data_IF_411962177648
#
_entry.id   IF_411962177648
#
_cell.length_a   1.000
_cell.length_b   1.000
_cell.length_c   1.000
_cell.angle_alpha   90.00
_cell.angle_beta   90.00
_cell.angle_gamma   90.00
#
_symmetry.space_group_name_H-M   'P 1'
#
loop_
_entity.id
_entity.type
_entity.pdbx_description
1 polymer ?
2 non-polymer ?
3 non-polymer ?
4 non-polymer ?
5 water ?
#
# COMPACT_ATOMS: atom_id res chain seq x y z
N UNK A 1 28.14 -29.42 -2.70
CA UNK A 1 27.85 -28.63 -3.89
C UNK A 1 27.84 -27.14 -3.56
N UNK A 2 27.70 -26.31 -4.59
CA UNK A 2 27.63 -24.86 -4.40
C UNK A 2 26.21 -24.38 -4.14
N UNK A 3 25.23 -24.95 -4.84
CA UNK A 3 23.85 -24.49 -4.68
C UNK A 3 23.24 -24.96 -3.37
N UNK A 4 23.71 -26.08 -2.82
CA UNK A 4 23.25 -26.52 -1.52
C UNK A 4 23.76 -25.62 -0.41
N UNK A 5 24.98 -25.09 -0.56
CA UNK A 5 25.51 -24.17 0.44
C UNK A 5 24.71 -22.86 0.47
N UNK A 6 24.41 -22.30 -0.70
CA UNK A 6 23.61 -21.10 -0.77
C UNK A 6 22.24 -21.30 -0.11
N UNK A 7 21.64 -22.48 -0.33
CA UNK A 7 20.34 -22.75 0.29
C UNK A 7 20.46 -22.76 1.81
N UNK A 8 21.52 -23.38 2.35
CA UNK A 8 21.70 -23.37 3.80
C UNK A 8 21.97 -21.97 4.31
N UNK A 9 22.74 -21.18 3.58
CA UNK A 9 22.91 -19.78 3.94
C UNK A 9 21.58 -19.05 3.94
N UNK A 10 20.72 -19.36 2.96
CA UNK A 10 19.38 -18.77 2.95
C UNK A 10 18.60 -19.16 4.20
N UNK A 11 18.69 -20.43 4.61
CA UNK A 11 18.01 -20.87 5.83
C UNK A 11 18.43 -20.02 7.01
N UNK A 12 19.73 -19.73 7.13
CA UNK A 12 20.22 -18.89 8.22
C UNK A 12 19.65 -17.48 8.12
N UNK A 13 19.63 -16.93 6.91
CA UNK A 13 19.10 -15.58 6.73
C UNK A 13 17.61 -15.53 7.04
N UNK A 14 16.87 -16.57 6.66
CA UNK A 14 15.44 -16.62 6.96
C UNK A 14 15.21 -16.66 8.46
N UNK A 15 16.00 -17.46 9.18
CA UNK A 15 15.83 -17.57 10.63
C UNK A 15 16.32 -16.32 11.32
N UNK A 16 17.49 -15.81 10.92
CA UNK A 16 18.03 -14.61 11.55
C UNK A 16 17.09 -13.43 11.40
N UNK A 17 16.57 -13.21 10.19
CA UNK A 17 15.75 -12.04 9.95
C UNK A 17 14.40 -12.13 10.64
N UNK A 18 13.81 -13.32 10.71
CA UNK A 18 12.47 -13.46 11.25
C UNK A 18 12.44 -13.65 12.76
N UNK A 19 13.51 -14.18 13.36
CA UNK A 19 13.60 -14.17 14.81
C UNK A 19 13.68 -12.73 15.31
N UNK A 20 14.34 -11.85 14.55
CA UNK A 20 14.36 -10.43 14.88
C UNK A 20 12.95 -9.85 14.89
N UNK A 21 12.15 -10.15 13.86
CA UNK A 21 10.80 -9.62 13.75
C UNK A 21 9.97 -9.99 14.97
N UNK A 22 10.19 -11.19 15.51
CA UNK A 22 9.38 -11.64 16.65
C UNK A 22 9.79 -10.94 17.92
N UNK A 23 11.09 -10.92 18.23
CA UNK A 23 11.55 -10.28 19.46
C UNK A 23 11.27 -8.78 19.43
N UNK A 24 11.43 -8.14 18.26
CA UNK A 24 11.24 -6.69 18.17
C UNK A 24 9.82 -6.29 18.52
N UNK A 25 8.84 -6.93 17.88
CA UNK A 25 7.45 -6.64 18.20
C UNK A 25 7.14 -7.02 19.64
N UNK A 26 7.79 -8.08 20.15
CA UNK A 26 7.51 -8.54 21.50
C UNK A 26 8.04 -7.60 22.58
N UNK A 27 8.94 -6.69 22.21
CA UNK A 27 9.62 -5.87 23.21
C UNK A 27 9.55 -4.37 22.94
N UNK A 28 9.00 -3.94 21.81
CA UNK A 28 8.89 -2.53 21.47
C UNK A 28 7.43 -2.09 21.56
N UNK A 29 7.19 -1.02 22.31
CA UNK A 29 5.83 -0.53 22.49
C UNK A 29 5.21 -0.12 21.16
N UNK A 30 5.86 0.82 20.45
CA UNK A 30 5.29 1.39 19.23
C UNK A 30 5.14 0.35 18.12
N UNK A 31 5.60 -0.87 18.34
CA UNK A 31 5.48 -1.97 17.39
C UNK A 31 4.44 -3.00 17.81
N UNK A 32 3.62 -2.71 18.82
CA UNK A 32 2.64 -3.68 19.32
C UNK A 32 1.25 -3.31 18.83
N UNK A 33 1.05 -3.49 17.53
CA UNK A 33 -0.20 -3.17 16.86
C UNK A 33 -0.83 -4.46 16.33
N UNK A 34 -2.08 -4.34 15.89
CA UNK A 34 -2.75 -5.48 15.29
C UNK A 34 -2.00 -5.98 14.07
N UNK A 35 -1.67 -5.06 13.15
CA UNK A 35 -0.96 -5.44 11.94
C UNK A 35 0.37 -6.11 12.25
N UNK A 36 1.12 -5.56 13.21
CA UNK A 36 2.40 -6.13 13.57
C UNK A 36 2.28 -7.48 14.24
N UNK A 37 1.14 -7.79 14.87
CA UNK A 37 0.93 -9.14 15.39
C UNK A 37 0.65 -10.12 14.26
N UNK A 38 -0.06 -9.67 13.23
CA UNK A 38 -0.19 -10.47 12.02
C UNK A 38 1.12 -10.51 11.25
N UNK A 39 2.03 -9.57 11.51
CA UNK A 39 3.34 -9.62 10.87
C UNK A 39 4.21 -10.68 11.50
N UNK A 40 4.14 -10.84 12.82
CA UNK A 40 4.91 -11.90 13.47
C UNK A 40 4.30 -13.26 13.15
N UNK A 41 2.97 -13.31 12.95
CA UNK A 41 2.37 -14.52 12.41
C UNK A 41 2.92 -14.83 11.03
N UNK A 42 3.14 -13.79 10.22
CA UNK A 42 3.79 -13.98 8.93
C UNK A 42 5.23 -14.43 9.10
N UNK A 43 5.91 -13.90 10.12
CA UNK A 43 7.30 -14.30 10.36
C UNK A 43 7.39 -15.75 10.83
N UNK A 44 6.38 -16.25 11.53
CA UNK A 44 6.37 -17.64 11.92
C UNK A 44 6.17 -18.54 10.71
N UNK A 45 5.28 -18.13 9.79
CA UNK A 45 5.09 -18.88 8.56
C UNK A 45 6.41 -19.05 7.82
N UNK A 46 7.21 -17.99 7.76
CA UNK A 46 8.51 -18.09 7.10
C UNK A 46 9.52 -18.84 7.95
N UNK A 47 9.46 -18.67 9.28
CA UNK A 47 10.35 -19.44 10.15
C UNK A 47 10.14 -20.94 10.00
N UNK A 48 8.90 -21.36 9.75
CA UNK A 48 8.63 -22.79 9.57
C UNK A 48 9.05 -23.28 8.19
N UNK A 49 9.08 -22.39 7.20
CA UNK A 49 9.64 -22.76 5.90
C UNK A 49 11.12 -23.09 6.03
N UNK A 50 11.86 -22.28 6.78
CA UNK A 50 13.29 -22.54 6.94
C UNK A 50 13.56 -23.85 7.67
N UNK A 51 12.70 -24.22 8.61
CA UNK A 51 12.94 -25.34 9.51
C UNK A 51 12.24 -26.63 9.09
N UNK A 52 11.04 -26.55 8.52
CA UNK A 52 10.27 -27.74 8.19
C UNK A 52 10.21 -28.05 6.70
N UNK A 53 10.67 -27.15 5.84
CA UNK A 53 10.61 -27.32 4.40
C UNK A 53 12.00 -27.25 3.77
N UNK A 54 12.75 -26.19 4.07
CA UNK A 54 14.07 -26.00 3.47
C UNK A 54 15.02 -27.18 3.72
N UNK A 55 15.05 -27.82 4.90
CA UNK A 55 15.90 -29.02 5.03
C UNK A 55 15.63 -30.06 3.98
N UNK A 56 14.35 -30.27 3.62
CA UNK A 56 14.04 -31.17 2.52
C UNK A 56 14.53 -30.64 1.19
N UNK A 57 14.54 -29.31 1.02
CA UNK A 57 14.93 -28.73 -0.26
C UNK A 57 16.45 -28.74 -0.43
N UNK A 58 17.19 -28.45 0.64
CA UNK A 58 18.65 -28.52 0.55
C UNK A 58 19.09 -29.97 0.41
N UNK A 59 18.43 -30.89 1.12
CA UNK A 59 18.67 -32.32 0.90
C UNK A 59 18.43 -32.69 -0.55
N UNK A 60 17.38 -32.12 -1.15
CA UNK A 60 17.02 -32.41 -2.53
C UNK A 60 18.09 -31.98 -3.52
N UNK A 61 18.93 -31.01 -3.17
CA UNK A 61 19.98 -30.55 -4.07
C UNK A 61 21.25 -31.38 -3.93
N UNK A 62 21.63 -31.73 -2.70
CA UNK A 62 22.83 -32.53 -2.49
C UNK A 62 22.67 -33.91 -3.12
N UNK A 63 21.54 -34.57 -2.84
CA UNK A 63 21.29 -35.90 -3.37
C UNK A 63 21.07 -35.86 -4.88
N UNK A 64 20.50 -34.78 -5.40
CA UNK A 64 20.21 -34.70 -6.81
C UNK A 64 19.03 -35.53 -7.27
N UNK A 65 18.22 -36.01 -6.34
CA UNK A 65 17.05 -36.82 -6.66
C UNK A 65 16.10 -36.79 -5.48
N UNK A 66 14.83 -37.05 -5.76
CA UNK A 66 13.80 -37.15 -4.71
C UNK A 66 13.86 -38.53 -4.05
N UNK A 67 14.99 -38.80 -3.40
CA UNK A 67 15.23 -40.10 -2.77
C UNK A 67 14.65 -40.16 -1.35
N UNK A 68 13.37 -39.79 -1.22
CA UNK A 68 12.61 -40.03 -0.01
C UNK A 68 11.89 -41.36 -0.14
N UNK A 69 11.09 -41.69 0.87
CA UNK A 69 10.04 -42.69 0.67
C UNK A 69 8.76 -41.98 0.27
N UNK A 70 7.73 -42.76 -0.08
CA UNK A 70 6.49 -42.14 -0.53
C UNK A 70 5.83 -41.37 0.60
N UNK A 71 6.01 -41.82 1.84
CA UNK A 71 5.39 -41.11 2.95
C UNK A 71 6.21 -39.88 3.34
N UNK A 72 7.52 -39.95 3.17
CA UNK A 72 8.36 -38.81 3.44
C UNK A 72 8.10 -37.73 2.42
N UNK A 73 7.87 -38.12 1.18
CA UNK A 73 7.54 -37.18 0.13
C UNK A 73 6.20 -36.51 0.40
N UNK A 74 5.18 -37.30 0.74
CA UNK A 74 3.87 -36.74 1.03
C UNK A 74 3.94 -35.78 2.21
N UNK A 75 4.66 -36.14 3.27
CA UNK A 75 4.79 -35.26 4.43
C UNK A 75 5.47 -33.96 4.02
N UNK A 76 6.55 -34.05 3.25
CA UNK A 76 7.26 -32.85 2.83
C UNK A 76 6.37 -31.94 2.00
N UNK A 77 5.68 -32.51 1.01
CA UNK A 77 4.83 -31.70 0.14
C UNK A 77 3.69 -31.08 0.92
N UNK A 78 3.10 -31.84 1.86
CA UNK A 78 2.05 -31.30 2.72
C UNK A 78 2.55 -30.11 3.51
N UNK A 79 3.71 -30.25 4.16
CA UNK A 79 4.25 -29.15 4.96
C UNK A 79 4.67 -27.99 4.06
N UNK A 80 5.27 -28.28 2.91
CA UNK A 80 5.67 -27.22 1.99
C UNK A 80 4.47 -26.39 1.55
N UNK A 81 3.37 -27.06 1.17
CA UNK A 81 2.17 -26.35 0.74
C UNK A 81 1.55 -25.57 1.89
N UNK A 82 1.53 -26.16 3.09
CA UNK A 82 0.90 -25.51 4.23
C UNK A 82 1.66 -24.26 4.65
N UNK A 83 2.96 -24.39 4.92
CA UNK A 83 3.73 -23.26 5.42
C UNK A 83 3.81 -22.12 4.40
N UNK A 84 3.61 -22.41 3.12
CA UNK A 84 3.56 -21.35 2.12
C UNK A 84 2.15 -20.80 1.94
N UNK A 85 1.12 -21.61 2.20
CA UNK A 85 -0.25 -21.10 2.19
C UNK A 85 -0.50 -20.19 3.38
N UNK A 86 0.10 -20.51 4.53
CA UNK A 86 -0.02 -19.63 5.68
C UNK A 86 0.55 -18.25 5.37
N UNK A 87 1.65 -18.19 4.62
CA UNK A 87 2.19 -16.90 4.20
C UNK A 87 1.18 -16.13 3.37
N UNK A 88 0.49 -16.82 2.46
CA UNK A 88 -0.49 -16.14 1.61
C UNK A 88 -1.71 -15.73 2.43
N UNK A 89 -2.22 -16.63 3.26
CA UNK A 89 -3.38 -16.31 4.07
C UNK A 89 -3.06 -15.27 5.14
N UNK A 90 -1.80 -15.15 5.54
CA UNK A 90 -1.41 -14.08 6.45
C UNK A 90 -1.43 -12.72 5.74
N UNK A 91 -0.88 -12.68 4.53
CA UNK A 91 -0.94 -11.44 3.75
C UNK A 91 -2.38 -11.04 3.47
N UNK A 92 -3.29 -12.01 3.42
CA UNK A 92 -4.70 -11.69 3.24
C UNK A 92 -5.28 -11.09 4.51
N UNK A 93 -4.98 -11.69 5.65
CA UNK A 93 -5.44 -11.15 6.93
C UNK A 93 -4.84 -9.77 7.19
N UNK A 94 -3.60 -9.55 6.74
CA UNK A 94 -2.96 -8.25 6.94
C UNK A 94 -3.70 -7.17 6.17
N UNK A 95 -4.04 -7.45 4.91
CA UNK A 95 -4.81 -6.48 4.11
C UNK A 95 -6.15 -6.19 4.77
N UNK A 96 -6.83 -7.22 5.27
CA UNK A 96 -8.14 -7.04 5.88
C UNK A 96 -8.01 -6.18 7.14
N UNK A 97 -7.01 -6.49 7.98
CA UNK A 97 -6.73 -5.64 9.13
C UNK A 97 -6.34 -4.23 8.69
N UNK A 98 -5.69 -4.11 7.53
CA UNK A 98 -5.39 -2.79 6.99
C UNK A 98 -6.65 -2.07 6.53
N UNK A 99 -7.66 -2.82 6.07
CA UNK A 99 -8.90 -2.18 5.66
C UNK A 99 -9.65 -1.64 6.86
N UNK A 100 -9.76 -2.43 7.93
CA UNK A 100 -10.54 -1.98 9.07
C UNK A 100 -9.90 -0.79 9.77
N UNK A 101 -8.57 -0.68 9.71
CA UNK A 101 -7.90 0.46 10.33
C UNK A 101 -8.16 1.75 9.55
N UNK A 102 -8.25 1.65 8.23
CA UNK A 102 -8.47 2.84 7.42
C UNK A 102 -9.95 3.22 7.38
N UNK A 103 -10.82 2.23 7.14
CA UNK A 103 -12.21 2.50 6.84
C UNK A 103 -13.12 2.57 8.07
N UNK A 104 -12.65 2.12 9.24
CA UNK A 104 -13.53 2.05 10.39
C UNK A 104 -12.88 2.72 11.60
N UNK A 105 -13.69 3.32 12.49
CA UNK A 105 -13.21 4.07 13.66
C UNK A 105 -12.19 3.31 14.51
N UNK A 110 -10.32 0.01 20.05
CA UNK A 110 -10.43 -0.53 21.40
C UNK A 110 -9.29 -1.49 21.71
N UNK A 111 -8.73 -1.38 22.92
CA UNK A 111 -7.59 -2.23 23.29
C UNK A 111 -8.00 -3.67 23.54
N UNK A 112 -9.27 -3.92 23.80
CA UNK A 112 -9.78 -5.28 24.03
C UNK A 112 -10.47 -5.86 22.81
N UNK A 113 -11.29 -5.08 22.11
CA UNK A 113 -11.99 -5.57 20.94
C UNK A 113 -11.03 -5.90 19.81
N UNK A 114 -9.92 -5.17 19.70
CA UNK A 114 -8.99 -5.41 18.59
C UNK A 114 -8.17 -6.68 18.84
N UNK A 115 -7.69 -6.87 20.08
CA UNK A 115 -6.92 -8.07 20.38
C UNK A 115 -7.73 -9.34 20.14
N UNK A 116 -9.03 -9.30 20.47
CA UNK A 116 -9.90 -10.42 20.15
C UNK A 116 -10.05 -10.61 18.65
N UNK A 117 -9.96 -9.53 17.87
CA UNK A 117 -10.08 -9.67 16.43
C UNK A 117 -8.82 -10.26 15.82
N UNK A 118 -7.65 -9.93 16.38
CA UNK A 118 -6.41 -10.52 15.87
C UNK A 118 -6.36 -12.02 16.17
N UNK A 119 -6.80 -12.42 17.36
CA UNK A 119 -6.80 -13.83 17.71
C UNK A 119 -7.68 -14.64 16.77
N UNK A 120 -8.83 -14.09 16.37
CA UNK A 120 -9.70 -14.80 15.45
C UNK A 120 -9.08 -14.87 14.05
N UNK A 121 -8.45 -13.78 13.61
CA UNK A 121 -7.84 -13.77 12.28
C UNK A 121 -6.69 -14.75 12.19
N UNK A 122 -5.84 -14.79 13.23
CA UNK A 122 -4.68 -15.69 13.20
C UNK A 122 -5.14 -17.14 13.20
N UNK A 123 -6.11 -17.47 14.05
CA UNK A 123 -6.62 -18.84 14.11
C UNK A 123 -7.13 -19.28 12.75
N UNK A 124 -7.87 -18.41 12.06
CA UNK A 124 -8.40 -18.77 10.75
C UNK A 124 -7.26 -19.01 9.77
N UNK A 125 -6.19 -18.22 9.85
CA UNK A 125 -5.07 -18.39 8.93
C UNK A 125 -4.49 -19.79 9.05
N UNK A 126 -4.16 -20.20 10.26
CA UNK A 126 -3.45 -21.46 10.45
C UNK A 126 -4.38 -22.67 10.37
N UNK A 127 -5.65 -22.53 10.78
CA UNK A 127 -6.58 -23.64 10.65
C UNK A 127 -6.94 -23.86 9.18
N UNK A 128 -7.05 -22.78 8.42
CA UNK A 128 -7.35 -22.92 7.00
C UNK A 128 -6.16 -23.52 6.25
N UNK A 129 -4.94 -23.07 6.57
CA UNK A 129 -3.76 -23.64 5.95
C UNK A 129 -3.68 -25.15 6.20
N UNK A 130 -4.00 -25.57 7.42
CA UNK A 130 -4.04 -27.00 7.73
C UNK A 130 -5.07 -27.71 6.88
N UNK A 131 -6.32 -27.25 6.91
CA UNK A 131 -7.40 -27.93 6.21
C UNK A 131 -7.16 -27.96 4.70
N UNK A 132 -6.43 -26.98 4.16
CA UNK A 132 -6.15 -26.97 2.74
C UNK A 132 -5.08 -28.00 2.39
N UNK A 133 -4.05 -28.11 3.22
CA UNK A 133 -2.96 -29.04 2.97
C UNK A 133 -3.24 -30.45 3.47
N UNK A 134 -4.21 -30.62 4.36
CA UNK A 134 -4.49 -31.95 4.89
C UNK A 134 -4.88 -32.98 3.83
N UNK A 135 -5.62 -32.63 2.77
CA UNK A 135 -5.88 -33.64 1.72
C UNK A 135 -4.61 -34.20 1.08
N UNK A 136 -3.53 -33.41 1.01
CA UNK A 136 -2.33 -33.86 0.33
C UNK A 136 -1.73 -35.10 0.98
N UNK A 137 -1.94 -35.27 2.29
CA UNK A 137 -1.48 -36.47 2.97
C UNK A 137 -2.26 -37.70 2.55
N UNK A 138 -3.46 -37.54 2.01
CA UNK A 138 -4.30 -38.68 1.72
C UNK A 138 -4.65 -38.74 0.23
N UNK A 139 -3.62 -38.66 -0.62
CA UNK A 139 -3.80 -38.79 -2.05
C UNK A 139 -4.62 -37.68 -2.68
N UNK A 140 -4.71 -36.52 -2.04
CA UNK A 140 -5.54 -35.41 -2.49
C UNK A 140 -7.00 -35.84 -2.64
N UNK A 141 -7.39 -36.87 -1.89
CA UNK A 141 -8.73 -37.47 -2.00
C UNK A 141 -9.09 -37.73 -3.46
N UNK A 142 -8.09 -38.18 -4.23
CA UNK A 142 -8.25 -38.42 -5.65
C UNK A 142 -7.62 -39.77 -5.96
N UNK A 143 -7.36 -40.03 -7.24
CA UNK A 143 -6.82 -41.30 -7.70
C UNK A 143 -5.31 -41.16 -7.89
N UNK A 144 -4.56 -41.38 -6.82
CA UNK A 144 -3.10 -41.51 -6.91
C UNK A 144 -2.62 -42.43 -5.80
N UNK A 145 -2.97 -43.72 -5.89
CA UNK A 145 -2.90 -44.60 -4.74
C UNK A 145 -1.45 -44.81 -4.28
N UNK A 146 -0.60 -45.33 -5.16
CA UNK A 146 0.72 -45.80 -4.77
C UNK A 146 1.84 -44.85 -5.17
N UNK A 147 1.57 -43.54 -5.19
CA UNK A 147 2.59 -42.57 -5.56
C UNK A 147 2.47 -41.33 -4.69
N UNK A 148 3.57 -40.60 -4.60
CA UNK A 148 3.59 -39.34 -3.87
C UNK A 148 2.56 -38.38 -4.44
N UNK A 149 2.17 -37.40 -3.63
CA UNK A 149 1.09 -36.52 -4.03
C UNK A 149 1.56 -35.52 -5.09
N UNK A 150 2.85 -35.18 -5.10
CA UNK A 150 3.34 -34.26 -6.12
C UNK A 150 3.33 -34.90 -7.50
N UNK A 151 3.21 -36.22 -7.56
CA UNK A 151 3.05 -36.93 -8.82
C UNK A 151 1.60 -36.92 -9.30
N UNK A 152 0.67 -36.43 -8.50
CA UNK A 152 -0.72 -36.37 -8.89
C UNK A 152 -0.91 -35.26 -9.92
N UNK A 153 -1.43 -35.54 -11.11
CA UNK A 153 -1.62 -34.47 -12.10
C UNK A 153 -2.51 -33.33 -11.61
N UNK A 154 -3.32 -33.56 -10.59
CA UNK A 154 -4.20 -32.53 -10.05
C UNK A 154 -3.56 -31.70 -8.93
N UNK A 155 -2.35 -32.05 -8.50
CA UNK A 155 -1.70 -31.27 -7.45
C UNK A 155 -1.39 -29.85 -7.93
N UNK A 156 -0.91 -29.71 -9.17
CA UNK A 156 -0.57 -28.39 -9.69
C UNK A 156 -1.80 -27.50 -9.71
N UNK A 157 -2.93 -28.03 -10.18
CA UNK A 157 -4.15 -27.23 -10.24
C UNK A 157 -4.62 -26.86 -8.84
N UNK A 158 -4.53 -27.81 -7.90
CA UNK A 158 -5.00 -27.57 -6.54
C UNK A 158 -4.18 -26.47 -5.87
N UNK A 159 -2.87 -26.69 -5.72
CA UNK A 159 -2.03 -25.76 -4.97
C UNK A 159 -1.94 -24.40 -5.66
N UNK A 160 -2.13 -24.35 -6.97
CA UNK A 160 -2.12 -23.07 -7.65
C UNK A 160 -3.38 -22.28 -7.35
N UNK A 161 -4.54 -22.89 -7.53
CA UNK A 161 -5.80 -22.17 -7.40
C UNK A 161 -6.12 -21.93 -5.92
N UNK A 162 -6.17 -23.00 -5.13
CA UNK A 162 -6.63 -22.88 -3.76
C UNK A 162 -5.62 -22.14 -2.89
N UNK A 163 -4.34 -22.51 -2.99
CA UNK A 163 -3.33 -21.94 -2.11
C UNK A 163 -2.80 -20.60 -2.58
N UNK A 164 -2.91 -20.27 -3.85
CA UNK A 164 -2.29 -19.06 -4.38
C UNK A 164 -3.27 -18.13 -5.08
N UNK A 165 -3.94 -18.57 -6.15
CA UNK A 165 -4.70 -17.64 -6.98
C UNK A 165 -5.90 -17.08 -6.24
N UNK A 166 -6.55 -17.88 -5.39
CA UNK A 166 -7.71 -17.39 -4.65
C UNK A 166 -7.28 -16.42 -3.56
N UNK A 167 -6.23 -16.70 -2.76
CA UNK A 167 -5.72 -15.64 -1.89
C UNK A 167 -5.24 -14.41 -2.65
N UNK A 168 -4.62 -14.62 -3.81
CA UNK A 168 -4.15 -13.51 -4.63
C UNK A 168 -5.30 -12.55 -4.99
N UNK A 169 -6.38 -13.09 -5.56
CA UNK A 169 -7.48 -12.23 -6.01
C UNK A 169 -8.12 -11.52 -4.83
N UNK A 170 -8.40 -12.25 -3.75
CA UNK A 170 -9.09 -11.67 -2.60
C UNK A 170 -8.26 -10.53 -1.99
N UNK A 171 -6.97 -10.79 -1.76
CA UNK A 171 -6.10 -9.74 -1.24
C UNK A 171 -6.02 -8.57 -2.22
N UNK A 172 -5.99 -8.86 -3.52
CA UNK A 172 -5.93 -7.79 -4.50
C UNK A 172 -7.21 -6.97 -4.49
N UNK A 173 -8.36 -7.61 -4.26
CA UNK A 173 -9.61 -6.88 -4.20
C UNK A 173 -9.67 -6.00 -2.95
N UNK A 174 -9.08 -6.47 -1.85
CA UNK A 174 -9.07 -5.69 -0.62
C UNK A 174 -8.22 -4.43 -0.79
N UNK A 175 -7.01 -4.59 -1.34
CA UNK A 175 -6.13 -3.44 -1.51
C UNK A 175 -6.70 -2.44 -2.51
N UNK A 176 -7.40 -2.92 -3.53
CA UNK A 176 -8.09 -2.01 -4.44
C UNK A 176 -9.18 -1.24 -3.69
N UNK A 177 -9.93 -1.93 -2.83
CA UNK A 177 -10.92 -1.26 -2.00
C UNK A 177 -10.26 -0.30 -1.01
N UNK A 178 -9.02 -0.60 -0.60
CA UNK A 178 -8.30 0.28 0.31
C UNK A 178 -7.87 1.56 -0.43
N UNK A 179 -7.31 1.40 -1.63
CA UNK A 179 -6.88 2.57 -2.40
C UNK A 179 -8.06 3.49 -2.70
N UNK A 180 -9.24 2.92 -2.97
CA UNK A 180 -10.40 3.74 -3.31
C UNK A 180 -10.81 4.61 -2.12
N UNK A 181 -10.74 4.05 -0.91
CA UNK A 181 -11.10 4.81 0.28
C UNK A 181 -10.11 5.93 0.53
N UNK A 182 -8.81 5.64 0.41
CA UNK A 182 -7.80 6.66 0.64
C UNK A 182 -7.88 7.78 -0.38
N UNK A 183 -8.29 7.48 -1.61
CA UNK A 183 -8.43 8.52 -2.62
C UNK A 183 -9.66 9.38 -2.37
N UNK A 184 -10.73 8.80 -1.82
CA UNK A 184 -11.87 9.61 -1.41
C UNK A 184 -11.50 10.54 -0.27
N UNK A 185 -10.61 10.10 0.62
CA UNK A 185 -10.16 10.93 1.73
C UNK A 185 -9.38 12.15 1.24
N UNK A 186 -8.44 11.93 0.31
CA UNK A 186 -7.66 13.04 -0.21
C UNK A 186 -8.54 14.07 -0.93
N UNK A 187 -9.57 13.61 -1.65
CA UNK A 187 -10.50 14.53 -2.27
C UNK A 187 -11.34 15.27 -1.21
N UNK A 188 -11.60 14.62 -0.08
CA UNK A 188 -12.36 15.28 0.99
C UNK A 188 -11.48 16.20 1.83
N UNK A 189 -10.24 15.77 2.12
CA UNK A 189 -9.34 16.58 2.92
C UNK A 189 -9.00 17.90 2.24
N UNK A 190 -8.81 17.88 0.92
CA UNK A 190 -8.48 19.10 0.21
C UNK A 190 -9.67 20.07 0.17
N UNK A 191 -10.89 19.54 0.14
CA UNK A 191 -12.07 20.40 0.20
C UNK A 191 -12.13 21.14 1.53
N UNK A 192 -11.92 20.41 2.63
CA UNK A 192 -11.91 21.06 3.95
C UNK A 192 -10.73 22.01 4.09
N UNK A 193 -9.59 21.66 3.49
CA UNK A 193 -8.42 22.53 3.59
C UNK A 193 -8.69 23.90 3.00
N UNK A 194 -9.47 23.96 1.92
CA UNK A 194 -9.73 25.23 1.26
C UNK A 194 -11.01 25.92 1.73
N UNK A 195 -11.99 25.17 2.25
CA UNK A 195 -13.10 25.88 2.89
C UNK A 195 -12.68 26.52 4.20
N UNK A 196 -11.53 26.14 4.74
CA UNK A 196 -10.95 26.82 5.88
C UNK A 196 -10.13 28.02 5.43
N UNK A 197 -9.41 27.89 4.31
CA UNK A 197 -8.54 28.96 3.83
C UNK A 197 -9.26 29.94 2.91
N UNK A 198 -9.87 29.42 1.84
CA UNK A 198 -10.52 30.29 0.87
C UNK A 198 -11.93 30.66 1.33
N UNK A 199 -12.74 29.67 1.66
CA UNK A 199 -14.10 29.92 2.11
C UNK A 199 -15.17 29.31 1.21
N UNK A 200 -16.19 28.74 1.82
CA UNK A 200 -17.30 28.11 1.10
C UNK A 200 -18.47 29.09 1.05
N UNK A 201 -18.81 29.54 -0.15
CA UNK A 201 -19.96 30.39 -0.38
C UNK A 201 -21.01 29.62 -1.17
N UNK A 202 -22.24 29.57 -0.64
CA UNK A 202 -23.30 28.77 -1.23
C UNK A 202 -24.22 29.57 -2.16
N UNK A 203 -24.19 30.90 -2.08
CA UNK A 203 -24.94 31.75 -2.99
C UNK A 203 -23.98 32.52 -3.90
N UNK A 204 -24.49 32.95 -5.05
CA UNK A 204 -23.65 33.63 -6.02
C UNK A 204 -23.12 34.92 -5.43
N UNK A 205 -21.83 35.19 -5.67
CA UNK A 205 -21.18 36.39 -5.19
C UNK A 205 -20.11 36.79 -6.18
N UNK A 206 -19.55 37.98 -5.99
CA UNK A 206 -18.51 38.52 -6.86
C UNK A 206 -17.15 38.34 -6.21
N UNK A 207 -16.19 37.84 -6.98
CA UNK A 207 -14.82 37.72 -6.49
C UNK A 207 -14.15 39.10 -6.50
N UNK A 208 -12.87 39.12 -6.15
CA UNK A 208 -12.17 40.40 -6.04
C UNK A 208 -11.92 41.06 -7.39
N UNK A 209 -12.22 40.39 -8.50
CA UNK A 209 -12.04 40.95 -9.83
C UNK A 209 -13.36 41.29 -10.51
N UNK A 210 -14.48 41.11 -9.82
CA UNK A 210 -15.79 41.48 -10.34
C UNK A 210 -16.58 40.34 -10.95
N UNK A 211 -15.95 39.19 -11.20
CA UNK A 211 -16.64 38.07 -11.80
C UNK A 211 -17.55 37.38 -10.79
N UNK A 212 -18.67 36.85 -11.28
CA UNK A 212 -19.60 36.12 -10.43
C UNK A 212 -19.08 34.71 -10.21
N UNK A 213 -18.88 34.35 -8.94
CA UNK A 213 -18.39 33.02 -8.59
C UNK A 213 -19.29 32.40 -7.53
N UNK A 214 -19.01 31.14 -7.21
CA UNK A 214 -19.76 30.41 -6.20
C UNK A 214 -18.91 29.26 -5.68
N UNK A 215 -19.32 28.66 -4.56
CA UNK A 215 -18.59 27.53 -4.02
C UNK A 215 -17.27 27.97 -3.43
N UNK A 216 -16.20 27.23 -3.75
CA UNK A 216 -14.86 27.61 -3.31
C UNK A 216 -14.07 28.06 -4.52
N UNK A 217 -14.16 29.35 -4.84
CA UNK A 217 -13.43 29.90 -5.96
C UNK A 217 -13.76 29.24 -7.27
N UNK A 218 -14.99 29.43 -7.75
CA UNK A 218 -15.46 28.82 -8.99
C UNK A 218 -16.17 29.89 -9.81
N UNK A 219 -15.46 30.50 -10.74
CA UNK A 219 -16.04 31.54 -11.59
C UNK A 219 -17.11 30.95 -12.48
N UNK A 220 -18.35 31.42 -12.32
CA UNK A 220 -19.43 30.97 -13.19
C UNK A 220 -19.24 31.53 -14.60
N UNK A 221 -18.92 32.82 -14.71
CA UNK A 221 -18.67 33.45 -15.99
C UNK A 221 -17.92 34.76 -15.76
N UNK A 222 -17.36 35.29 -16.85
CA UNK A 222 -16.75 36.61 -16.84
C UNK A 222 -17.69 37.69 -17.36
N UNK A 223 -18.95 37.32 -17.65
CA UNK A 223 -19.95 38.25 -18.18
C UNK A 223 -20.54 39.11 -17.06
N UNK A 224 -20.92 40.35 -17.36
CA UNK A 224 -21.44 41.23 -16.31
C UNK A 224 -22.88 40.96 -15.92
N UNK A 225 -23.67 40.32 -16.77
CA UNK A 225 -25.07 40.06 -16.46
C UNK A 225 -25.18 39.01 -15.36
N UNK A 226 -25.92 39.34 -14.29
CA UNK A 226 -26.14 38.39 -13.23
C UNK A 226 -27.04 37.24 -13.69
N UNK A 227 -28.04 37.54 -14.52
CA UNK A 227 -28.90 36.49 -15.05
C UNK A 227 -28.12 35.47 -15.85
N UNK A 228 -27.08 35.91 -16.57
CA UNK A 228 -26.27 34.97 -17.34
C UNK A 228 -25.38 34.12 -16.43
N UNK A 229 -24.92 34.69 -15.31
CA UNK A 229 -24.12 33.91 -14.37
C UNK A 229 -24.93 32.78 -13.74
N UNK A 230 -26.24 32.97 -13.61
CA UNK A 230 -27.11 31.91 -13.09
C UNK A 230 -27.36 30.83 -14.13
N UNK A 231 -27.32 31.18 -15.42
CA UNK A 231 -27.53 30.19 -16.47
C UNK A 231 -26.40 29.16 -16.49
N UNK A 232 -25.16 29.61 -16.32
CA UNK A 232 -24.03 28.67 -16.28
C UNK A 232 -24.05 27.86 -14.99
N UNK A 233 -24.56 28.43 -13.89
CA UNK A 233 -24.61 27.70 -12.63
C UNK A 233 -25.58 26.51 -12.72
N UNK A 234 -26.77 26.76 -13.25
CA UNK A 234 -27.76 25.68 -13.37
C UNK A 234 -27.36 24.66 -14.43
N UNK A 235 -26.65 25.10 -15.46
CA UNK A 235 -26.17 24.16 -16.48
C UNK A 235 -25.09 23.24 -15.94
N UNK A 236 -24.46 23.59 -14.81
CA UNK A 236 -23.44 22.75 -14.19
C UNK A 236 -23.95 21.98 -12.98
N UNK A 237 -24.87 22.57 -12.20
CA UNK A 237 -25.42 21.87 -11.05
C UNK A 237 -26.58 20.95 -11.43
N UNK A 238 -27.13 21.09 -12.63
CA UNK A 238 -28.18 20.22 -13.11
C UNK A 238 -29.59 20.62 -12.71
N UNK A 239 -29.75 21.39 -11.65
CA UNK A 239 -31.05 21.80 -11.16
C UNK A 239 -31.25 23.29 -11.35
N UNK A 240 -32.47 23.75 -11.08
CA UNK A 240 -32.79 25.18 -11.04
C UNK A 240 -32.35 25.70 -9.67
N UNK A 241 -31.04 25.99 -9.56
CA UNK A 241 -30.46 26.31 -8.26
C UNK A 241 -31.01 27.62 -7.71
N UNK A 242 -31.47 28.51 -8.58
CA UNK A 242 -32.02 29.81 -8.18
C UNK A 242 -31.02 30.65 -7.41
N UNK A 243 -29.72 30.33 -7.49
CA UNK A 243 -28.67 31.09 -6.87
C UNK A 243 -27.98 30.37 -5.73
N UNK A 244 -28.68 29.49 -5.03
CA UNK A 244 -28.16 28.79 -3.86
C UNK A 244 -27.89 27.34 -4.24
N UNK A 245 -26.83 26.77 -3.68
CA UNK A 245 -26.46 25.38 -3.93
C UNK A 245 -26.13 24.69 -2.61
N UNK A 246 -26.10 23.37 -2.66
CA UNK A 246 -25.73 22.57 -1.51
C UNK A 246 -24.21 22.62 -1.29
N UNK A 247 -23.79 22.37 -0.05
CA UNK A 247 -22.37 22.17 0.20
C UNK A 247 -21.85 20.95 -0.54
N UNK A 248 -22.74 19.99 -0.81
CA UNK A 248 -22.37 18.81 -1.60
C UNK A 248 -22.26 19.15 -3.08
N UNK A 249 -23.21 19.94 -3.60
CA UNK A 249 -23.12 20.38 -4.98
C UNK A 249 -21.87 21.22 -5.22
N UNK A 250 -21.50 22.04 -4.22
CA UNK A 250 -20.29 22.85 -4.33
C UNK A 250 -19.04 21.98 -4.21
N UNK A 251 -19.14 20.84 -3.52
CA UNK A 251 -17.99 19.94 -3.43
C UNK A 251 -17.74 19.22 -4.76
N UNK A 252 -18.78 18.93 -5.52
CA UNK A 252 -18.59 18.39 -6.86
C UNK A 252 -17.91 19.41 -7.77
N UNK A 253 -18.33 20.68 -7.68
CA UNK A 253 -17.70 21.71 -8.48
C UNK A 253 -16.25 21.92 -8.08
N UNK A 254 -15.96 21.85 -6.78
CA UNK A 254 -14.59 22.06 -6.31
C UNK A 254 -13.66 20.99 -6.86
N UNK A 255 -14.10 19.73 -6.87
CA UNK A 255 -13.27 18.66 -7.42
C UNK A 255 -12.96 18.91 -8.89
N UNK A 256 -13.91 19.48 -9.64
CA UNK A 256 -13.66 19.82 -11.03
C UNK A 256 -12.58 20.90 -11.15
N UNK A 257 -12.65 21.92 -10.29
CA UNK A 257 -11.63 22.96 -10.30
C UNK A 257 -10.26 22.40 -9.91
N UNK A 258 -10.25 21.44 -8.98
CA UNK A 258 -8.98 20.85 -8.55
C UNK A 258 -8.35 20.05 -9.68
N UNK A 259 -9.14 19.17 -10.31
CA UNK A 259 -8.64 18.42 -11.45
C UNK A 259 -8.16 19.36 -12.56
N UNK A 260 -8.94 20.41 -12.85
CA UNK A 260 -8.52 21.38 -13.85
C UNK A 260 -7.21 22.04 -13.46
N UNK A 261 -7.04 22.35 -12.17
CA UNK A 261 -5.81 22.98 -11.70
C UNK A 261 -4.61 22.06 -11.88
N UNK A 262 -4.82 20.74 -11.86
CA UNK A 262 -3.70 19.81 -12.01
C UNK A 262 -3.31 19.67 -13.48
N UNK A 263 -4.29 19.67 -14.40
CA UNK A 263 -3.96 19.63 -15.82
C UNK A 263 -3.05 20.79 -16.21
N UNK A 264 -3.23 21.95 -15.57
CA UNK A 264 -2.42 23.11 -15.86
C UNK A 264 -1.08 23.08 -15.15
N UNK A 265 -1.07 22.60 -13.91
CA UNK A 265 0.17 22.48 -13.16
C UNK A 265 1.17 21.62 -13.92
N UNK A 266 0.71 20.45 -14.39
CA UNK A 266 1.59 19.57 -15.15
C UNK A 266 1.96 20.17 -16.49
N UNK A 267 1.06 20.93 -17.11
CA UNK A 267 1.37 21.65 -18.33
C UNK A 267 2.19 22.90 -18.08
N UNK A 268 2.44 23.26 -16.83
CA UNK A 268 3.30 24.39 -16.48
C UNK A 268 4.71 23.86 -16.26
N UNK A 269 5.65 24.29 -17.11
CA UNK A 269 7.02 23.77 -17.06
C UNK A 269 7.72 24.13 -15.76
N UNK A 270 7.29 25.18 -15.07
CA UNK A 270 7.93 25.60 -13.83
C UNK A 270 7.32 24.98 -12.59
N UNK A 271 6.15 24.35 -12.70
CA UNK A 271 5.50 23.73 -11.55
C UNK A 271 5.41 22.21 -11.63
N UNK A 272 5.49 21.63 -12.83
CA UNK A 272 5.43 20.18 -12.95
C UNK A 272 6.58 19.45 -12.26
N UNK A 273 7.84 19.91 -12.34
CA UNK A 273 8.91 19.17 -11.64
C UNK A 273 8.69 19.02 -10.14
N UNK A 274 8.46 20.12 -9.42
CA UNK A 274 8.29 20.05 -7.97
C UNK A 274 7.03 19.25 -7.63
N UNK A 275 5.98 19.41 -8.44
CA UNK A 275 4.72 18.71 -8.19
C UNK A 275 4.93 17.19 -8.17
N UNK A 276 5.79 16.67 -9.05
CA UNK A 276 6.10 15.25 -9.02
C UNK A 276 6.83 14.87 -7.74
N UNK A 277 7.77 15.65 -7.31
CA UNK A 277 8.53 15.29 -6.14
C UNK A 277 7.78 15.29 -4.85
N UNK A 278 6.61 15.87 -4.85
CA UNK A 278 5.93 16.17 -3.61
C UNK A 278 5.11 14.99 -3.13
N UNK A 279 4.97 14.85 -1.83
CA UNK A 279 4.15 13.87 -1.20
C UNK A 279 2.75 14.31 -1.50
N UNK A 280 1.78 13.43 -1.36
CA UNK A 280 0.38 13.77 -1.63
C UNK A 280 -0.14 14.85 -0.69
N UNK A 281 0.33 14.87 0.56
CA UNK A 281 -0.12 15.89 1.50
C UNK A 281 0.47 17.24 1.16
N UNK A 282 1.78 17.29 0.91
CA UNK A 282 2.41 18.52 0.46
C UNK A 282 1.90 18.95 -0.92
N UNK A 283 1.41 17.99 -1.71
CA UNK A 283 0.87 18.34 -3.02
C UNK A 283 -0.41 19.15 -2.89
N UNK A 284 -1.20 18.91 -1.85
CA UNK A 284 -2.39 19.72 -1.61
C UNK A 284 -2.05 21.15 -1.25
N UNK A 285 -0.95 21.35 -0.52
CA UNK A 285 -0.53 22.70 -0.18
C UNK A 285 -0.15 23.50 -1.43
N UNK A 286 0.45 22.82 -2.42
CA UNK A 286 0.75 23.49 -3.68
C UNK A 286 -0.53 23.81 -4.44
N UNK A 287 -1.52 22.93 -4.38
CA UNK A 287 -2.81 23.22 -5.00
C UNK A 287 -3.49 24.38 -4.31
N UNK A 288 -3.34 24.47 -2.98
CA UNK A 288 -3.87 25.61 -2.24
C UNK A 288 -3.28 26.92 -2.73
N UNK A 289 -1.97 26.92 -3.04
CA UNK A 289 -1.31 28.15 -3.47
C UNK A 289 -1.75 28.55 -4.88
N UNK A 290 -1.85 27.59 -5.80
CA UNK A 290 -2.31 27.94 -7.15
C UNK A 290 -3.78 28.33 -7.13
N UNK A 291 -4.54 27.82 -6.15
CA UNK A 291 -5.91 28.28 -5.99
C UNK A 291 -5.97 29.74 -5.56
N UNK A 292 -5.00 30.19 -4.77
CA UNK A 292 -4.98 31.56 -4.27
C UNK A 292 -4.25 32.51 -5.20
N UNK A 293 -3.08 32.10 -5.71
CA UNK A 293 -2.21 32.96 -6.49
C UNK A 293 -2.21 32.68 -7.98
N UNK A 294 -2.87 31.62 -8.43
CA UNK A 294 -2.76 31.19 -9.80
C UNK A 294 -1.40 30.56 -10.08
N UNK A 295 -1.37 29.78 -11.16
CA UNK A 295 -0.14 29.12 -11.59
C UNK A 295 0.95 30.12 -11.95
N UNK A 296 0.58 31.33 -12.39
CA UNK A 296 1.59 32.36 -12.65
C UNK A 296 2.34 32.73 -11.38
N UNK A 297 1.58 33.04 -10.32
CA UNK A 297 2.21 33.54 -9.11
C UNK A 297 3.04 32.49 -8.38
N UNK A 298 2.56 31.25 -8.35
CA UNK A 298 3.30 30.20 -7.68
C UNK A 298 4.64 29.95 -8.38
N UNK A 299 4.66 30.06 -9.70
CA UNK A 299 5.89 29.87 -10.46
C UNK A 299 6.94 30.94 -10.16
N UNK A 300 6.60 31.97 -9.38
CA UNK A 300 7.55 32.97 -8.96
C UNK A 300 8.33 32.63 -7.71
N UNK A 301 7.96 31.55 -7.03
CA UNK A 301 8.67 31.08 -5.84
C UNK A 301 9.79 30.11 -6.19
N UNK A 302 10.64 30.49 -7.15
CA UNK A 302 11.62 29.54 -7.68
C UNK A 302 12.57 29.06 -6.61
N UNK A 303 13.06 29.98 -5.76
CA UNK A 303 14.01 29.59 -4.73
C UNK A 303 13.36 28.67 -3.69
N UNK A 304 12.08 28.89 -3.41
CA UNK A 304 11.39 28.03 -2.45
C UNK A 304 11.04 26.68 -3.08
N UNK A 305 10.55 26.69 -4.32
CA UNK A 305 10.11 25.46 -4.96
C UNK A 305 11.24 24.46 -5.11
N UNK A 306 12.45 24.94 -5.37
CA UNK A 306 13.59 24.03 -5.47
C UNK A 306 13.88 23.36 -4.15
N UNK A 307 13.57 24.02 -3.02
CA UNK A 307 13.82 23.43 -1.71
C UNK A 307 12.80 22.36 -1.38
N UNK A 308 11.53 22.56 -1.77
CA UNK A 308 10.55 21.49 -1.70
C UNK A 308 10.96 20.32 -2.58
N UNK A 309 11.57 20.62 -3.73
CA UNK A 309 12.02 19.58 -4.64
C UNK A 309 13.20 18.80 -4.07
N UNK A 310 14.01 19.44 -3.22
CA UNK A 310 15.19 18.83 -2.64
C UNK A 310 14.95 18.28 -1.23
N UNK A 311 13.68 18.07 -0.86
CA UNK A 311 13.28 17.55 0.45
C UNK A 311 13.72 18.44 1.60
N UNK A 312 14.16 19.67 1.33
CA UNK A 312 14.60 20.59 2.38
C UNK A 312 13.38 21.27 2.99
N UNK A 313 12.58 20.48 3.71
CA UNK A 313 11.34 20.99 4.28
C UNK A 313 11.58 22.11 5.27
N UNK A 314 12.71 22.06 5.99
CA UNK A 314 12.99 23.10 6.97
C UNK A 314 13.18 24.45 6.29
N UNK A 315 14.10 24.52 5.31
CA UNK A 315 14.42 25.79 4.68
C UNK A 315 13.28 26.27 3.79
N UNK A 316 12.61 25.36 3.07
CA UNK A 316 11.49 25.75 2.24
C UNK A 316 10.43 26.47 3.05
N UNK A 317 10.30 26.13 4.33
CA UNK A 317 9.38 26.86 5.20
C UNK A 317 9.94 28.22 5.57
N UNK A 318 11.24 28.30 5.87
CA UNK A 318 11.82 29.55 6.31
C UNK A 318 11.83 30.58 5.19
N UNK A 319 12.06 30.15 3.95
CA UNK A 319 12.05 31.08 2.83
C UNK A 319 10.65 31.59 2.54
N UNK A 320 9.67 30.69 2.54
CA UNK A 320 8.30 31.08 2.18
C UNK A 320 7.71 32.10 3.14
N UNK A 321 8.22 32.20 4.37
CA UNK A 321 7.75 33.18 5.32
C UNK A 321 8.32 34.57 5.07
N UNK A 322 9.21 34.72 4.09
CA UNK A 322 9.80 36.00 3.74
C UNK A 322 9.18 36.60 2.48
N UNK A 323 7.99 36.15 2.10
CA UNK A 323 7.34 36.60 0.87
C UNK A 323 6.24 37.60 1.18
N UNK A 324 5.85 38.36 0.13
CA UNK A 324 4.71 39.26 0.26
C UNK A 324 3.40 38.49 0.38
N UNK A 325 3.41 37.20 0.05
CA UNK A 325 2.23 36.36 0.28
C UNK A 325 2.05 36.06 1.76
N UNK A 326 3.14 35.70 2.44
CA UNK A 326 3.07 35.47 3.88
C UNK A 326 2.71 36.74 4.65
N UNK A 327 3.00 37.91 4.09
CA UNK A 327 2.65 39.17 4.75
C UNK A 327 1.25 39.65 4.41
N UNK A 328 0.65 39.17 3.32
CA UNK A 328 -0.67 39.63 2.90
C UNK A 328 -1.80 38.79 3.50
N UNK A 329 -1.64 37.48 3.52
CA UNK A 329 -2.59 36.56 4.16
C UNK A 329 -1.78 35.66 5.08
N UNK A 330 -1.38 36.16 6.25
CA UNK A 330 -0.44 35.39 7.08
C UNK A 330 -1.05 34.15 7.72
N UNK A 331 -2.31 34.22 8.16
CA UNK A 331 -2.93 33.05 8.78
C UNK A 331 -2.96 31.86 7.83
N UNK A 332 -3.46 32.09 6.61
CA UNK A 332 -3.50 31.03 5.62
C UNK A 332 -2.10 30.58 5.21
N UNK A 333 -1.17 31.53 5.09
CA UNK A 333 0.19 31.19 4.67
C UNK A 333 0.87 30.28 5.69
N UNK A 334 0.78 30.64 6.98
CA UNK A 334 1.37 29.80 8.01
C UNK A 334 0.75 28.41 8.03
N UNK A 335 -0.53 28.30 7.69
CA UNK A 335 -1.16 26.98 7.65
C UNK A 335 -0.64 26.16 6.48
N UNK A 336 -0.39 26.79 5.34
CA UNK A 336 0.10 26.07 4.17
C UNK A 336 1.59 25.77 4.30
N UNK A 337 2.35 26.71 4.85
CA UNK A 337 3.78 26.49 5.05
C UNK A 337 4.00 25.37 6.07
N UNK A 338 3.14 25.28 7.08
CA UNK A 338 3.19 24.14 8.00
C UNK A 338 2.96 22.84 7.27
N UNK A 339 2.00 22.83 6.33
CA UNK A 339 1.75 21.62 5.57
C UNK A 339 2.93 21.26 4.67
N UNK A 340 3.63 22.27 4.14
CA UNK A 340 4.82 21.99 3.33
C UNK A 340 5.95 21.43 4.18
N UNK A 341 6.02 21.78 5.46
CA UNK A 341 7.10 21.36 6.33
C UNK A 341 6.82 20.03 7.01
N UNK A 342 5.68 19.91 7.68
CA UNK A 342 5.36 18.68 8.40
C UNK A 342 4.99 17.54 7.46
N UNK A 343 4.32 17.85 6.35
CA UNK A 343 3.84 16.81 5.48
C UNK A 343 2.60 16.10 5.98
N UNK A 344 1.90 16.67 6.95
CA UNK A 344 0.66 16.10 7.46
C UNK A 344 -0.43 17.17 7.50
N UNK A 345 -1.59 16.83 8.08
CA UNK A 345 -2.71 17.74 8.19
C UNK A 345 -2.85 18.33 9.59
N UNK A 346 -1.74 18.49 10.31
CA UNK A 346 -1.80 19.02 11.67
C UNK A 346 -2.42 20.41 11.71
N UNK A 347 -2.24 21.18 10.64
CA UNK A 347 -2.76 22.55 10.64
C UNK A 347 -4.27 22.58 10.45
N UNK A 348 -4.85 21.56 9.83
CA UNK A 348 -6.27 21.55 9.52
C UNK A 348 -7.01 20.42 10.23
N UNK A 351 -5.84 16.40 12.03
CA UNK A 351 -6.76 15.81 11.07
C UNK A 351 -6.02 14.91 10.07
N UNK A 352 -4.87 14.37 10.48
CA UNK A 352 -4.02 13.58 9.62
C UNK A 352 -3.98 12.13 10.10
N UNK A 353 -4.24 11.20 9.18
CA UNK A 353 -4.21 9.78 9.49
C UNK A 353 -2.76 9.30 9.56
N UNK A 354 -2.37 8.74 10.69
CA UNK A 354 -1.01 8.24 10.90
C UNK A 354 -0.85 6.79 10.48
N UNK A 355 -1.87 6.20 9.86
CA UNK A 355 -1.84 4.79 9.49
C UNK A 355 -1.34 4.54 8.07
N UNK A 356 -1.35 5.57 7.21
CA UNK A 356 -1.04 5.36 5.81
C UNK A 356 0.34 4.74 5.62
N UNK A 357 1.32 5.19 6.41
CA UNK A 357 2.67 4.63 6.29
C UNK A 357 2.67 3.12 6.53
N UNK A 358 1.87 2.65 7.48
CA UNK A 358 1.80 1.21 7.73
C UNK A 358 1.03 0.48 6.64
N UNK A 359 0.03 1.14 6.05
CA UNK A 359 -0.72 0.53 4.95
C UNK A 359 0.12 0.44 3.69
N UNK A 360 1.03 1.39 3.48
CA UNK A 360 1.89 1.34 2.30
C UNK A 360 2.92 0.22 2.43
N UNK A 361 3.43 0.00 3.64
CA UNK A 361 4.39 -1.09 3.83
C UNK A 361 3.72 -2.44 3.67
N UNK A 362 2.47 -2.58 4.15
CA UNK A 362 1.76 -3.85 4.00
C UNK A 362 1.55 -4.21 2.54
N UNK A 363 1.28 -3.22 1.69
CA UNK A 363 1.09 -3.49 0.28
C UNK A 363 2.41 -3.78 -0.42
N UNK A 364 3.50 -3.19 0.06
CA UNK A 364 4.80 -3.47 -0.55
C UNK A 364 5.24 -4.89 -0.26
N UNK A 365 4.96 -5.39 0.94
CA UNK A 365 5.30 -6.77 1.28
C UNK A 365 4.45 -7.74 0.48
N UNK A 366 3.16 -7.44 0.32
CA UNK A 366 2.30 -8.28 -0.49
C UNK A 366 2.72 -8.28 -1.95
N UNK A 367 3.20 -7.14 -2.44
CA UNK A 367 3.65 -7.07 -3.83
C UNK A 367 4.93 -7.85 -4.07
N UNK A 368 5.91 -7.67 -3.17
CA UNK A 368 7.15 -8.43 -3.26
C UNK A 368 6.86 -9.93 -3.21
N UNK A 369 5.87 -10.33 -2.41
CA UNK A 369 5.44 -11.72 -2.38
C UNK A 369 5.02 -12.18 -3.77
N UNK A 370 4.11 -11.42 -4.41
CA UNK A 370 3.64 -11.78 -5.74
C UNK A 370 4.79 -11.76 -6.74
N UNK A 371 5.74 -10.84 -6.58
CA UNK A 371 6.89 -10.79 -7.48
C UNK A 371 7.70 -12.08 -7.37
N UNK A 372 7.81 -12.65 -6.17
CA UNK A 372 8.68 -13.80 -5.96
C UNK A 372 8.05 -15.11 -6.39
N UNK A 373 6.74 -15.27 -6.19
CA UNK A 373 6.10 -16.55 -6.51
C UNK A 373 5.43 -16.58 -7.87
N UNK A 374 5.17 -15.43 -8.49
CA UNK A 374 4.41 -15.47 -9.72
C UNK A 374 5.19 -16.11 -10.87
N UNK A 375 6.48 -15.80 -11.06
CA UNK A 375 7.24 -16.54 -12.08
C UNK A 375 7.19 -18.05 -11.89
N UNK A 376 7.08 -18.52 -10.64
CA UNK A 376 6.94 -19.95 -10.39
C UNK A 376 5.61 -20.47 -10.93
N UNK A 377 4.52 -19.77 -10.64
CA UNK A 377 3.21 -20.22 -11.09
C UNK A 377 2.94 -19.89 -12.56
N UNK A 378 3.65 -18.90 -13.11
CA UNK A 378 3.61 -18.70 -14.56
C UNK A 378 4.20 -19.90 -15.26
N UNK A 379 5.26 -20.48 -14.69
CA UNK A 379 5.91 -21.64 -15.29
C UNK A 379 4.98 -22.85 -15.32
N UNK A 380 4.15 -22.98 -14.33
CA UNK A 380 3.24 -24.08 -14.34
C UNK A 380 2.30 -23.96 -15.50
N UNK A 381 1.85 -22.76 -15.80
CA UNK A 381 0.93 -22.57 -16.90
C UNK A 381 1.58 -23.00 -18.22
N UNK A 382 2.90 -22.88 -18.33
CA UNK A 382 3.59 -23.25 -19.56
C UNK A 382 3.75 -24.75 -19.69
N UNK A 383 3.97 -25.45 -18.57
CA UNK A 383 4.02 -26.91 -18.60
C UNK A 383 2.72 -27.50 -19.13
N UNK A 384 1.59 -26.87 -18.83
CA UNK A 384 0.29 -27.38 -19.26
C UNK A 384 -0.01 -26.95 -20.69
N UNK A 385 0.41 -25.74 -21.07
CA UNK A 385 -0.03 -25.15 -22.33
C UNK A 385 0.60 -25.87 -23.53
N UNK A 386 1.94 -25.85 -23.63
CA UNK A 386 2.62 -26.34 -24.82
C UNK A 386 3.38 -27.64 -24.60
N UNK A 387 3.42 -28.16 -23.38
CA UNK A 387 4.18 -29.35 -23.01
C UNK A 387 5.67 -29.19 -23.30
N UNK A 388 6.12 -27.98 -23.60
CA UNK A 388 7.54 -27.72 -23.80
C UNK A 388 8.28 -27.93 -22.49
N UNK A 389 9.19 -28.90 -22.47
CA UNK A 389 10.01 -29.08 -21.28
C UNK A 389 10.86 -27.84 -21.05
N UNK A 390 10.74 -27.28 -19.86
CA UNK A 390 11.36 -26.00 -19.52
C UNK A 390 12.72 -26.29 -18.91
N UNK A 391 13.75 -25.50 -19.22
CA UNK A 391 15.08 -25.71 -18.63
C UNK A 391 14.99 -25.97 -17.13
N UNK A 392 15.37 -27.17 -16.69
CA UNK A 392 15.27 -27.48 -15.26
C UNK A 392 16.06 -26.53 -14.38
N UNK A 393 17.09 -25.87 -14.92
CA UNK A 393 17.76 -24.82 -14.16
C UNK A 393 16.83 -23.63 -13.98
N UNK A 394 15.92 -23.40 -14.93
CA UNK A 394 14.95 -22.32 -14.76
C UNK A 394 13.82 -22.74 -13.82
N UNK A 395 13.34 -23.94 -13.95
CA UNK A 395 12.32 -24.35 -13.05
C UNK A 395 12.88 -24.35 -11.65
N UNK A 396 14.10 -24.82 -11.48
CA UNK A 396 14.71 -24.82 -10.15
C UNK A 396 14.94 -23.41 -9.63
N UNK A 397 15.18 -22.45 -10.54
CA UNK A 397 15.43 -21.07 -10.12
C UNK A 397 14.17 -20.42 -9.58
N UNK A 398 13.05 -20.54 -10.30
CA UNK A 398 11.81 -19.91 -9.88
C UNK A 398 11.27 -20.52 -8.60
N UNK A 399 11.59 -21.80 -8.34
CA UNK A 399 11.21 -22.39 -7.06
C UNK A 399 12.03 -21.81 -5.92
N UNK A 400 13.35 -21.70 -6.12
CA UNK A 400 14.20 -21.10 -5.09
C UNK A 400 13.84 -19.64 -4.86
N UNK A 401 13.49 -18.92 -5.93
CA UNK A 401 13.11 -17.53 -5.80
C UNK A 401 11.89 -17.38 -4.89
N UNK A 402 10.93 -18.30 -4.98
CA UNK A 402 9.79 -18.26 -4.09
C UNK A 402 10.15 -18.50 -2.65
N UNK A 403 11.04 -19.47 -2.40
CA UNK A 403 11.52 -19.71 -1.04
C UNK A 403 12.34 -18.53 -0.52
N UNK A 404 13.00 -17.80 -1.42
CA UNK A 404 13.76 -16.62 -1.02
C UNK A 404 12.86 -15.56 -0.39
N UNK A 405 11.58 -15.52 -0.78
CA UNK A 405 10.65 -14.55 -0.23
C UNK A 405 10.60 -14.60 1.29
N UNK A 406 10.91 -15.75 1.89
CA UNK A 406 10.85 -15.89 3.34
C UNK A 406 11.91 -15.05 4.05
N UNK A 407 12.91 -14.53 3.34
CA UNK A 407 13.97 -13.75 3.95
C UNK A 407 13.93 -12.27 3.58
N UNK A 408 13.00 -11.85 2.74
CA UNK A 408 13.00 -10.46 2.29
C UNK A 408 12.15 -9.57 3.17
N UNK A 409 11.13 -10.12 3.83
CA UNK A 409 10.24 -9.29 4.64
C UNK A 409 10.96 -8.58 5.78
N UNK A 410 11.80 -9.24 6.58
CA UNK A 410 12.54 -8.49 7.61
C UNK A 410 13.44 -7.41 7.03
N UNK A 411 13.92 -7.59 5.81
CA UNK A 411 14.72 -6.55 5.16
C UNK A 411 13.86 -5.34 4.81
N UNK A 412 12.57 -5.55 4.56
CA UNK A 412 11.68 -4.46 4.22
C UNK A 412 11.32 -3.63 5.46
N UNK A 413 11.20 -4.28 6.62
CA UNK A 413 10.85 -3.56 7.83
C UNK A 413 11.96 -2.61 8.27
N UNK A 414 13.22 -2.93 7.95
CA UNK A 414 14.32 -2.04 8.29
C UNK A 414 14.33 -0.80 7.41
N UNK A 415 13.84 -0.90 6.18
CA UNK A 415 13.90 0.21 5.25
C UNK A 415 12.73 1.17 5.42
N UNK A 416 11.50 0.66 5.40
CA UNK A 416 10.32 1.50 5.34
C UNK A 416 9.74 1.85 6.71
N UNK A 417 10.23 1.25 7.79
CA UNK A 417 9.70 1.50 9.11
C UNK A 417 10.83 1.92 10.04
N UNK A 418 10.75 3.15 10.55
CA UNK A 418 11.76 3.65 11.47
C UNK A 418 11.72 2.89 12.79
N UNK A 419 10.52 2.51 13.24
CA UNK A 419 10.40 1.80 14.51
C UNK A 419 10.99 0.40 14.43
N UNK A 420 10.76 -0.31 13.32
CA UNK A 420 11.38 -1.63 13.15
C UNK A 420 12.89 -1.51 13.03
N UNK A 421 13.38 -0.53 12.26
CA UNK A 421 14.81 -0.39 12.04
C UNK A 421 15.55 -0.11 13.35
N UNK A 422 15.05 0.85 14.13
CA UNK A 422 15.71 1.18 15.40
C UNK A 422 15.55 0.06 16.42
N UNK A 423 14.50 -0.76 16.28
CA UNK A 423 14.32 -1.88 17.19
C UNK A 423 15.36 -2.97 16.94
N UNK A 424 15.63 -3.28 15.67
CA UNK A 424 16.62 -4.32 15.36
C UNK A 424 18.00 -3.89 15.81
N UNK A 425 18.35 -2.62 15.62
CA UNK A 425 19.67 -2.13 16.00
C UNK A 425 19.87 -2.13 17.51
N UNK A 426 18.78 -2.01 18.28
CA UNK A 426 18.88 -2.10 19.72
C UNK A 426 19.03 -3.53 20.20
N UNK A 427 18.49 -4.49 19.45
CA UNK A 427 18.69 -5.89 19.78
C UNK A 427 20.12 -6.32 19.49
N UNK A 428 20.74 -5.78 18.43
CA UNK A 428 22.12 -6.09 18.08
C UNK A 428 23.12 -5.17 18.76
N UNK A 429 22.84 -4.75 19.99
CA UNK A 429 23.73 -3.87 20.72
C UNK A 429 23.46 -3.92 22.23
X LIG B 1 10.53 -28.82 -3.92
X LIG B 1 10.26 -28.55 -5.37
X LIG B 1 9.07 -28.07 -5.76
X LIG B 1 7.97 -27.78 -4.74
X LIG B 1 7.74 -26.25 -4.70
X LIG B 1 5.34 -26.32 -4.33
X LIG B 1 4.15 -25.80 -3.52
X LIG B 1 4.20 -24.26 -3.58
X LIG B 1 5.52 -23.75 -2.99
X LIG B 1 6.66 -24.34 -3.82
X LIG B 1 3.00 -23.64 -2.92
X LIG B 1 1.53 -22.30 -2.07
X LIG B 1 2.77 -22.31 -2.67
X LIG B 1 3.50 -21.16 -2.90
X LIG B 1 2.92 -19.96 -2.50
X LIG B 1 1.66 -19.93 -1.90
X LIG B 1 0.94 -21.11 -1.68
X LIG B 1 8.86 -27.83 -7.18
X LIG B 1 9.66 -27.88 -9.50
X LIG B 1 10.72 -28.58 -10.37
X LIG B 1 12.09 -28.17 -9.86
X LIG B 1 12.31 -28.81 -8.49
X LIG B 1 11.14 -28.56 -7.57
X LIG B 1 1.14 -18.75 -1.53
X LIG B 1 6.64 -25.81 -3.80
X LIG B 1 1.92 -24.30 -2.48
X LIG B 1 9.89 -28.10 -8.08
X LIG B 1 11.28 -28.78 -6.32
X LIG B 1 1.09 -23.51 -1.99
X LIG B 1 7.66 -27.37 -7.63
X LIG C 1 -10.92 -12.98 8.39
X LIG C 1 -11.58 -12.41 9.53
X LIG C 1 -9.44 -13.45 8.56
X LIG C 1 -9.03 -14.39 7.77
X LIG C 1 -7.89 -14.15 6.90
X LIG C 1 -7.53 -15.26 5.90
X LIG C 1 -8.51 -15.66 5.05
X LIG D 1 -2.95 -0.22 -3.35
X LIG D 1 -2.45 -1.25 -4.22
X LIG D 1 -2.20 0.03 -2.00
X LIG D 1 -2.50 1.08 -1.32
X LIG D 1 -1.43 1.77 -0.59
X LIG D 1 -1.72 3.15 0.04
X LIG D 1 -1.97 4.19 -0.78
X LIG E 1 14.61 -33.36 5.70
X LIG E 1 15.35 -34.33 4.93
X LIG E 1 14.22 -33.74 7.16
X LIG E 1 13.22 -33.13 7.70
X LIG E 1 13.44 -32.00 8.58
X LIG E 1 12.49 -31.84 9.77
X LIG E 1 11.18 -32.13 9.57
X LIG F 1 -13.42 -6.02 5.27
X LIG F 1 -13.89 -6.75 6.14
X LIG F 1 -13.24 -4.85 5.49
X LIG F 1 -13.03 -6.55 3.92
X LIG F 1 -13.37 -5.56 2.83
X LIG F 1 -12.79 -5.92 1.48
X LIG F 1 -13.08 -7.35 1.07
X LIG F 1 -13.58 -7.44 -0.35
X LIG F 1 -13.20 -8.76 -0.99
X LIG F 1 -13.93 -9.92 -0.40
X LIG F 1 -14.16 -10.97 -1.47
X LIG F 1 -15.22 -10.93 -2.25
X LIG F 1 -15.44 -11.98 -3.29
X LIG G 1 -0.51 -4.33 -4.67
X LIG G 1 0.44 -3.72 -5.13
X LIG G 1 -1.57 -3.78 -4.49
X LIG G 1 -0.38 -5.76 -4.30
X LIG G 1 -1.64 -6.48 -4.63
X LIG G 1 -1.86 -7.49 -3.55
X LIG G 1 -0.85 -8.58 -3.68
X LIG G 1 -1.59 -9.88 -3.70
X LIG G 1 -1.50 -10.54 -2.37
X LIG G 1 -1.40 -11.97 -2.72
X LIG G 1 -1.01 -12.72 -1.51
X LIG G 1 -1.36 -13.98 -1.48
X LIG H 1 -14.10 -15.67 0.12
X LIG H 1 -13.64 -16.67 -0.44
X LIG H 1 -14.25 -14.62 -0.49
X LIG H 1 -14.50 -15.74 1.56
X LIG H 1 -14.35 -14.37 2.20
X LIG H 1 -15.32 -14.22 3.35
X LIG H 1 -14.82 -13.21 4.36
X LIG H 1 -15.83 -13.07 5.48
X LIG H 1 -16.10 -11.62 5.72
X LIG H 1 -15.32 -11.09 6.89
X LIG H 1 -16.31 -10.45 7.81
X LIG H 1 -15.93 -9.50 8.65
X LIG H 1 -14.49 -9.04 8.72
X LIG H 1 -14.21 -8.31 10.02
X LIG H 1 -15.30 -7.30 10.37
X LIG H 1 -14.82 -6.08 11.14
X LIG H 1 -15.12 -6.18 12.62
X LIG H 1 -14.70 -7.54 13.15
X LIG H 1 -15.01 -7.74 14.63
X LIG H 1 -15.76 -9.02 14.90
#
# INVERSE_FOLDING_TARGET
NYYATLLTLLIAVIVFGNVLVCMAVSREKALQTTTNYLIVSLAVADLLVATLVMPWVVYLEVVGEWKFSRIHCDIFVTLDVMMCTASALNLCAISIDRYTAVAMPMLYNTRYSSKRRVTVMISIVWVLSFTISCPLLFGLNNADQNECIIANPAFVVYSSIVSFYVPFIVTLLVYIKIYIVLRRRRKRNIFEMLRIDEGLRLKIYKDTEGYYTIGIGHLLTKSPSLNAAKSELDKAIGRNTNGVITKDEAEKLFNQDVDAAVRGILRNAKLKPVYDSLDAVRRAALINMVFQMGETGVAGFTNSLRMLQQKRWDEAAVNLAKSRWYNQTPNRAKRVITTFRTGTWDAYKLSQQKEKKATQMAAIVAGVFIICWLPFFITHILNIHCDCNIPPVLYSAFTWLGYVNSAVNPIIYTTFNIEFRKAFLKILHC
8NU C01 C02 C03 C04 C05 C07 C08 C09 C10 C11 C12 C15 C16 C17 C18 C19 C21 C22 C25 C26 C27 C28 C29 F20 N06 N13 N24 N30 O14 O23
PEG C1 O1 C2 O2 C3 C4 O4
PEG C1 O1 C2 O2 C3 C4 O4
PEG C1 O1 C2 O2 C3 C4 O4
OLA C1 O1 O2 C2 C3 C4 C5 C6 C7 C8 C9 C10 C11
OLA C1 O1 O2 C2 C3 C4 C5 C6 C7 C8 C9 C10
OLA C1 O1 O2 C2 C3 C4 C5 C6 C7 C8 C9 C10 C11 C12 C13 C14 C15 C16 C17 C18
#
